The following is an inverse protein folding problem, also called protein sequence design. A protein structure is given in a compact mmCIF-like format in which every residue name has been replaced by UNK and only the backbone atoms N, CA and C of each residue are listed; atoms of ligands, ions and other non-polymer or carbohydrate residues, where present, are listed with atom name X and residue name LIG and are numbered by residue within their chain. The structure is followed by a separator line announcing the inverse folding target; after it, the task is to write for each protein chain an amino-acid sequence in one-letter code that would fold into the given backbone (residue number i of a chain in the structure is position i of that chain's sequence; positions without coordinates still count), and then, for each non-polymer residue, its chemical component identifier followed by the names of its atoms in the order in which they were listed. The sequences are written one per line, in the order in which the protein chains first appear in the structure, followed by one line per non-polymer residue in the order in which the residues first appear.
data_IF_068535521748
#
_entry.id   IF_068535521748
#
_cell.length_a   1.000
_cell.length_b   1.000
_cell.length_c   1.000
_cell.angle_alpha   90.00
_cell.angle_beta   90.00
_cell.angle_gamma   90.00
#
_symmetry.space_group_name_H-M   'P 1'
#
loop_
_entity.id
_entity.type
_entity.pdbx_description
1 polymer ?
#
# COMPACT_ATOMS: atom_id res chain seq x y z
N UNK A 1 22.11 20.50 -30.70
CA UNK A 1 22.52 19.99 -29.04
C UNK A 1 21.48 20.14 -27.74
N UNK A 2 20.78 19.78 -28.00
CA UNK A 2 19.09 19.62 -27.58
C UNK A 2 19.03 18.28 -26.82
N UNK A 3 19.04 17.12 -28.01
CA UNK A 3 18.63 16.35 -28.06
C UNK A 3 19.68 15.01 -26.99
N UNK A 4 20.95 15.52 -26.88
CA UNK A 4 21.70 14.38 -26.75
C UNK A 4 21.54 14.64 -24.44
N UNK A 5 21.81 16.13 -24.00
CA UNK A 5 21.23 16.34 -22.98
C UNK A 5 19.92 15.70 -22.15
N UNK A 6 19.03 15.72 -22.83
CA UNK A 6 17.51 15.16 -22.93
C UNK A 6 18.21 13.65 -21.96
N UNK A 7 18.51 12.80 -23.43
CA UNK A 7 19.01 11.28 -23.53
C UNK A 7 19.67 10.96 -22.28
N UNK A 8 20.72 11.79 -22.03
CA UNK A 8 21.66 11.84 -20.57
C UNK A 8 20.85 12.41 -19.43
N UNK A 9 19.95 13.03 -19.13
CA UNK A 9 19.40 13.59 -17.84
C UNK A 9 18.31 12.26 -17.74
N UNK A 10 17.81 11.92 -19.27
CA UNK A 10 16.86 10.82 -18.92
C UNK A 10 17.13 9.22 -18.47
N UNK A 11 18.67 8.51 -18.86
CA UNK A 11 19.66 7.67 -18.39
C UNK A 11 19.54 8.02 -17.16
N UNK A 12 20.09 8.98 -15.91
CA UNK A 12 19.84 9.20 -14.68
C UNK A 12 18.72 8.46 -13.92
N UNK A 13 17.87 9.26 -14.42
CA UNK A 13 16.07 9.04 -14.09
C UNK A 13 16.11 7.27 -14.13
N UNK A 14 16.32 6.96 -14.73
CA UNK A 14 15.86 5.04 -15.26
C UNK A 14 17.25 4.31 -14.58
N UNK A 15 18.13 4.97 -14.05
CA UNK A 15 19.43 3.83 -13.64
C UNK A 15 18.98 3.39 -11.69
N UNK A 16 18.32 4.56 -10.86
CA UNK A 16 17.60 3.84 -10.20
C UNK A 16 16.58 2.31 -9.73
N UNK A 17 15.93 2.46 -11.50
CA UNK A 17 14.86 1.00 -11.70
C UNK A 17 15.68 0.06 -11.83
N UNK A 18 17.07 0.44 -12.87
CA UNK A 18 17.76 -0.50 -13.27
C UNK A 18 18.54 -1.11 -12.38
N UNK A 19 18.65 -0.58 -10.95
CA UNK A 19 20.12 -0.95 -9.80
C UNK A 19 18.97 -1.24 -8.48
N UNK A 20 17.41 -1.43 -8.94
CA UNK A 20 16.51 -2.02 -7.74
C UNK A 20 16.68 -3.68 -7.96
N UNK A 21 17.10 -3.77 -6.80
CA UNK A 21 16.90 -5.21 -6.54
C UNK A 21 15.80 -5.73 -5.72
N UNK A 22 14.83 -5.13 -4.68
CA UNK A 22 14.03 -5.92 -4.32
C UNK A 22 13.03 -4.55 -4.68
N UNK A 23 11.76 -5.16 -5.35
CA UNK A 23 10.98 -4.69 -5.89
C UNK A 23 9.37 -5.26 -5.66
N UNK A 24 8.48 -4.28 -5.55
CA UNK A 24 7.02 -4.84 -5.25
C UNK A 24 6.24 -4.41 -6.78
N UNK A 25 5.54 -5.53 -7.21
CA UNK A 25 4.97 -5.10 -8.33
C UNK A 25 3.26 -5.71 -8.14
N UNK A 26 2.70 -4.20 -8.13
CA UNK A 26 1.12 -4.93 -8.14
C UNK A 26 0.31 -4.42 -9.30
N UNK A 27 -0.56 -5.64 -9.71
CA UNK A 27 -1.54 -5.84 -10.57
C UNK A 27 -2.79 -5.98 -9.91
N UNK A 28 -4.15 -4.60 -10.87
CA UNK A 28 -5.28 -5.22 -10.87
C UNK A 28 -5.94 -5.82 -11.15
N UNK A 29 -7.23 -5.99 -11.07
CA UNK A 29 -8.29 -7.47 -11.03
C UNK A 29 -8.54 -7.07 -12.77
N UNK A 30 -8.42 -6.15 -13.57
CA UNK A 30 -9.01 -5.84 -15.02
C UNK A 30 -7.66 -5.98 -15.49
N UNK A 31 -6.42 -6.41 -15.04
CA UNK A 31 -5.25 -6.81 -16.21
C UNK A 31 -5.17 -8.50 -15.85
N UNK A 32 -6.19 -9.05 -15.20
CA UNK A 32 -6.27 -10.44 -14.83
C UNK A 32 -7.45 -11.28 -15.13
N UNK A 33 -8.61 -10.56 -15.41
CA UNK A 33 -9.75 -11.30 -15.74
C UNK A 33 -10.28 -10.69 -17.34
N UNK A 34 -10.91 -11.56 -17.70
CA UNK A 34 -11.77 -11.04 -19.10
C UNK A 34 -13.37 -10.51 -18.75
N UNK A 35 -13.77 -9.74 -19.75
CA UNK A 35 -14.83 -8.85 -19.36
C UNK A 35 -16.11 -9.56 -18.98
N UNK A 36 -16.08 -10.73 -19.46
CA UNK A 36 -17.21 -11.75 -19.15
C UNK A 36 -17.40 -12.44 -17.28
N UNK A 37 -16.21 -11.87 -16.83
CA UNK A 37 -15.54 -12.54 -15.27
C UNK A 37 -15.27 -13.34 -15.22
N UNK A 38 -13.92 -14.10 -14.29
CA UNK A 38 -13.44 -14.81 -14.38
C UNK A 38 -11.77 -14.65 -14.41
N UNK A 39 -10.43 -15.22 -14.21
CA UNK A 39 -9.45 -15.04 -14.66
C UNK A 39 -9.15 -15.29 -16.17
N UNK A 40 -8.41 -14.92 -16.43
CA UNK A 40 -7.70 -14.45 -17.91
C UNK A 40 -6.49 -15.32 -17.83
N UNK A 41 -6.43 -16.99 -18.12
CA UNK A 41 -5.51 -17.40 -18.15
C UNK A 41 -3.81 -16.79 -18.73
N UNK A 42 -4.00 -16.38 -20.00
CA UNK A 42 -3.30 -16.80 -20.53
C UNK A 42 -2.71 -14.77 -20.48
N UNK A 43 -3.64 -13.98 -19.74
CA UNK A 43 -2.57 -12.44 -18.91
C UNK A 43 -2.17 -12.87 -17.85
N UNK A 44 -2.48 -14.44 -17.06
CA UNK A 44 -2.02 -14.46 -15.83
C UNK A 44 -0.46 -15.15 -16.65
N UNK A 45 -0.31 -15.40 -17.40
CA UNK A 45 0.85 -16.15 -18.09
C UNK A 45 1.91 -15.34 -18.11
N UNK A 46 0.95 -14.40 -19.05
CA UNK A 46 1.93 -13.27 -19.55
C UNK A 46 2.66 -12.26 -18.47
N UNK A 47 1.63 -12.30 -17.78
CA UNK A 47 2.25 -11.65 -16.58
C UNK A 47 3.71 -12.07 -15.85
N UNK A 48 3.07 -13.28 -15.60
CA UNK A 48 4.18 -14.47 -14.73
C UNK A 48 5.55 -14.25 -15.66
N UNK A 49 5.53 -14.73 -16.40
CA UNK A 49 6.51 -14.99 -18.02
C UNK A 49 7.70 -13.88 -17.73
N UNK A 50 7.13 -12.24 -17.48
CA UNK A 50 7.72 -10.91 -17.20
C UNK A 50 8.17 -10.78 -16.02
N UNK A 51 7.76 -11.78 -15.19
CA UNK A 51 8.39 -11.66 -13.66
C UNK A 51 9.53 -12.82 -13.37
N UNK A 52 9.41 -14.02 -13.93
CA UNK A 52 9.94 -14.80 -13.88
C UNK A 52 11.60 -14.93 -14.59
N UNK A 53 11.15 -14.08 -15.92
CA UNK A 53 12.59 -13.50 -16.73
C UNK A 53 13.39 -12.71 -15.70
N UNK A 54 12.59 -11.54 -14.70
CA UNK A 54 13.07 -10.60 -14.54
C UNK A 54 13.70 -10.88 -12.81
N UNK A 55 13.00 -11.78 -12.46
CA UNK A 55 13.90 -12.68 -11.52
C UNK A 55 15.49 -13.76 -11.69
N UNK A 56 15.14 -13.86 -12.86
CA UNK A 56 16.41 -14.73 -13.14
C UNK A 56 16.28 -16.24 -12.97
N UNK A 57 14.78 -16.84 -12.34
CA UNK A 57 14.21 -17.87 -11.76
C UNK A 57 14.63 -18.55 -13.11
N UNK A 58 15.15 -20.12 -12.86
CA UNK A 58 14.74 -21.17 -14.35
C UNK A 58 15.78 -21.22 -15.26
N UNK A 59 17.18 -20.12 -15.55
CA UNK A 59 17.65 -20.49 -16.32
C UNK A 59 18.74 -21.11 -15.44
N UNK A 60 18.91 -22.49 -15.87
CA UNK A 60 20.16 -23.39 -16.10
C UNK A 60 21.35 -22.62 -16.48
N UNK A 61 22.22 -21.67 -15.17
CA UNK A 61 22.94 -21.19 -15.41
C UNK A 61 23.75 -20.75 -16.62
N UNK A 62 23.05 -20.08 -17.88
CA UNK A 62 23.47 -19.26 -18.49
C UNK A 62 24.29 -18.09 -18.17
N UNK A 63 25.49 -17.81 -18.88
CA UNK A 63 25.92 -16.20 -18.94
C UNK A 63 25.27 -15.66 -18.12
N UNK A 64 25.50 -15.01 -17.08
CA UNK A 64 24.14 -13.98 -16.40
C UNK A 64 24.31 -12.64 -17.95
N UNK A 65 23.07 -12.28 -17.83
CA UNK A 65 23.21 -11.21 -18.70
C UNK A 65 23.75 -10.01 -17.98
N UNK A 66 24.96 -9.26 -18.89
CA UNK A 66 25.77 -8.24 -18.76
C UNK A 66 24.57 -7.11 -17.55
N UNK A 67 24.98 -6.59 -16.47
CA UNK A 67 24.64 -6.13 -15.41
C UNK A 67 23.51 -6.21 -14.21
N UNK A 68 22.99 -7.45 -14.52
CA UNK A 68 21.91 -7.20 -13.32
C UNK A 68 21.95 -8.50 -12.39
N UNK A 69 22.29 -7.91 -11.29
CA UNK A 69 22.24 -9.00 -9.78
C UNK A 69 20.60 -9.30 -9.62
N UNK A 70 20.66 -10.66 -8.80
CA UNK A 70 19.29 -11.53 -8.89
C UNK A 70 18.46 -10.46 -7.96
N UNK A 71 17.10 -10.39 -8.53
CA UNK A 71 16.50 -8.88 -8.23
C UNK A 71 15.13 -10.07 -7.77
N UNK A 72 15.00 -9.49 -6.46
CA UNK A 72 13.73 -10.21 -5.48
C UNK A 72 12.34 -9.20 -5.65
N UNK A 73 11.38 -10.39 -6.52
CA UNK A 73 10.37 -9.53 -6.81
C UNK A 73 9.11 -10.27 -5.61
N UNK A 74 8.16 -9.27 -5.04
CA UNK A 74 6.40 -9.49 -4.68
C UNK A 74 5.44 -9.05 -5.33
N UNK A 75 4.88 -9.83 -5.32
CA UNK A 75 3.86 -9.60 -6.56
C UNK A 75 2.42 -9.00 -5.40
N UNK A 76 1.90 -7.70 -5.67
CA UNK A 76 0.36 -7.77 -4.86
C UNK A 76 -0.45 -7.78 -5.71
N UNK A 77 -1.39 -8.97 -5.84
CA UNK A 77 -2.35 -9.23 -6.90
C UNK A 77 -3.81 -8.79 -6.01
N UNK A 78 -4.70 -8.43 -6.70
CA UNK A 78 -5.93 -8.52 -7.12
C UNK A 78 -6.91 -9.53 -8.09
N UNK A 79 -7.85 -9.23 -7.81
CA UNK A 79 -9.02 -10.45 -8.54
C UNK A 79 -9.67 -11.69 -8.14
N UNK A 80 -8.95 -11.61 -6.67
CA UNK A 80 -9.75 -12.65 -6.22
C UNK A 80 -11.58 -12.76 -6.31
N UNK A 81 -12.16 -11.72 -5.75
CA UNK A 81 -13.67 -11.87 -5.54
C UNK A 81 -13.94 -11.81 -7.29
N UNK A 82 -13.14 -11.41 -8.36
CA UNK A 82 -13.63 -11.63 -9.55
C UNK A 82 -13.05 -13.28 -10.19
N UNK A 83 -12.46 -13.67 -9.61
CA UNK A 83 -12.13 -15.46 -9.90
C UNK A 83 -13.10 -16.06 -9.43
N UNK A 84 -13.85 -15.59 -8.15
CA UNK A 84 -14.85 -16.16 -7.37
C UNK A 84 -16.42 -15.97 -7.99
N UNK A 85 -16.72 -14.94 -9.24
CA UNK A 85 -17.95 -15.07 -9.29
C UNK A 85 -18.46 -15.80 -9.70
N UNK A 86 -17.87 -16.60 -11.10
CA UNK A 86 -18.44 -17.45 -11.87
C UNK A 86 -18.43 -18.91 -11.45
N UNK A 87 -17.83 -19.53 -10.20
CA UNK A 87 -17.83 -20.63 -9.36
C UNK A 87 -18.90 -20.77 -8.90
N UNK A 88 -19.64 -18.87 -8.55
CA UNK A 88 -20.34 -19.44 -7.25
C UNK A 88 -22.11 -18.95 -8.42
N UNK A 89 -21.84 -18.64 -9.55
CA UNK A 89 -22.86 -18.83 -9.86
C UNK A 89 -23.44 -16.96 -10.26
N UNK A 90 -22.70 -16.50 -9.94
CA UNK A 90 -22.78 -14.77 -9.82
C UNK A 90 -21.87 -14.29 -11.51
N UNK A 91 -22.98 -13.26 -11.83
CA UNK A 91 -22.98 -12.78 -13.19
C UNK A 91 -22.09 -11.04 -13.06
N UNK A 92 -21.74 -10.54 -11.71
CA UNK A 92 -21.82 -9.85 -11.39
C UNK A 92 -21.19 -9.38 -9.90
N UNK A 93 -20.36 -8.40 -9.56
CA UNK A 93 -20.24 -7.93 -8.32
C UNK A 93 -20.86 -7.37 -7.13
N UNK A 94 -20.75 -8.61 -6.30
CA UNK A 94 -22.10 -8.17 -5.40
C UNK A 94 -21.90 -6.75 -4.81
N UNK A 95 -23.00 -6.55 -4.48
CA UNK A 95 -22.90 -4.71 -3.42
C UNK A 95 -22.73 -5.14 -2.22
N UNK A 96 -23.52 -6.57 -1.30
CA UNK A 96 -23.60 -6.99 -0.32
C UNK A 96 -21.86 -7.54 0.36
N UNK A 97 -21.63 -7.18 1.36
CA UNK A 97 -20.25 -7.63 2.03
C UNK A 97 -19.85 -9.11 2.29
N UNK A 98 -21.00 -9.72 2.58
CA UNK A 98 -21.32 -10.81 2.67
C UNK A 98 -20.86 -11.87 1.85
N UNK A 99 -21.37 -10.97 0.57
CA UNK A 99 -21.10 -12.11 -0.69
C UNK A 99 -19.90 -11.67 -1.38
N UNK A 100 -19.48 -10.68 -1.21
CA UNK A 100 -18.25 -10.21 -1.82
C UNK A 100 -17.36 -11.55 -0.81
N UNK A 101 -16.73 -11.22 0.34
CA UNK A 101 -16.30 -12.07 1.55
C UNK A 101 -16.20 -13.83 0.48
N UNK A 102 -17.14 -14.40 0.53
CA UNK A 102 -17.59 -15.50 0.03
C UNK A 102 -17.31 -15.77 -1.72
N UNK A 103 -16.91 -14.96 -2.45
CA UNK A 103 -16.60 -14.67 -3.60
C UNK A 103 -15.33 -14.84 -3.58
N UNK A 104 -14.63 -14.12 -2.89
CA UNK A 104 -13.11 -13.76 -2.10
C UNK A 104 -12.70 -14.99 -2.07
N UNK A 105 -13.58 -15.58 -1.05
CA UNK A 105 -12.91 -16.90 -0.16
C UNK A 105 -12.56 -18.26 -1.27
N UNK A 106 -13.64 -17.99 -2.50
CA UNK A 106 -13.40 -19.44 -3.39
C UNK A 106 -12.63 -18.91 -4.10
N UNK A 107 -12.43 -17.63 -4.90
CA UNK A 107 -11.89 -17.18 -5.80
C UNK A 107 -10.13 -17.05 -5.43
N UNK A 108 -9.67 -16.41 -3.99
CA UNK A 108 -8.81 -16.43 -3.67
C UNK A 108 -7.62 -17.53 -4.24
N UNK A 109 -8.32 -18.90 -3.70
CA UNK A 109 -8.17 -20.21 -3.57
C UNK A 109 -7.88 -20.50 -5.27
N UNK A 110 -8.59 -20.28 -6.15
CA UNK A 110 -8.77 -20.27 -7.49
C UNK A 110 -7.23 -19.36 -8.17
N UNK A 111 -7.05 -17.85 -7.87
CA UNK A 111 -6.19 -17.19 -8.27
C UNK A 111 -4.88 -17.52 -7.57
N UNK A 112 -4.67 -18.24 -6.74
CA UNK A 112 -3.36 -18.56 -6.21
C UNK A 112 -3.18 -19.86 -6.60
N UNK A 113 -4.13 -21.05 -7.23
CA UNK A 113 -3.98 -21.70 -8.09
C UNK A 113 -3.14 -21.82 -9.35
N UNK A 114 -3.77 -20.86 -9.90
CA UNK A 114 -3.54 -20.52 -11.34
C UNK A 114 -2.23 -20.12 -11.31
N UNK A 115 -1.74 -18.79 -10.49
CA UNK A 115 -0.72 -18.75 -10.09
C UNK A 115 0.50 -19.53 -10.39
N UNK A 116 0.20 -20.42 -8.79
CA UNK A 116 1.23 -21.93 -8.69
C UNK A 116 1.38 -22.40 -10.01
N UNK A 117 0.51 -22.54 -10.95
CA UNK A 117 0.92 -23.64 -12.01
C UNK A 117 1.26 -22.67 -12.92
N UNK A 118 1.10 -20.88 -13.14
CA UNK A 118 2.33 -20.46 -14.33
C UNK A 118 3.52 -20.54 -13.47
N UNK A 119 3.95 -20.15 -12.35
CA UNK A 119 5.28 -20.21 -11.91
C UNK A 119 5.86 -21.93 -11.68
N UNK A 120 5.11 -22.58 -11.86
CA UNK A 120 5.42 -23.89 -11.68
C UNK A 120 6.45 -24.18 -13.45
N UNK A 121 5.82 -23.60 -14.39
CA UNK A 121 6.79 -23.94 -15.33
C UNK A 121 8.20 -23.35 -15.31
N UNK A 122 8.27 -22.57 -14.59
CA UNK A 122 9.81 -22.68 -14.17
C UNK A 122 10.54 -22.91 -12.41
N UNK A 123 9.68 -23.45 -12.68
CA UNK A 123 10.77 -24.63 -10.99
C UNK A 123 10.42 -23.63 -9.63
N UNK A 124 9.48 -22.77 -9.94
CA UNK A 124 9.42 -21.78 -8.83
C UNK A 124 8.22 -22.31 -8.05
N UNK A 125 7.79 -22.15 -6.21
CA UNK A 125 7.10 -22.27 -5.56
C UNK A 125 6.29 -20.89 -5.05
N UNK A 126 5.16 -20.91 -5.14
CA UNK A 126 4.70 -19.78 -4.71
C UNK A 126 4.34 -19.78 -3.44
N UNK A 127 4.52 -18.22 -2.48
CA UNK A 127 4.18 -18.19 -1.24
C UNK A 127 2.73 -16.95 -0.68
N UNK A 128 1.57 -18.08 -0.42
CA UNK A 128 0.44 -16.57 -0.35
C UNK A 128 0.93 -16.11 1.17
N UNK A 129 0.64 -14.77 1.18
CA UNK A 129 0.41 -14.00 2.21
C UNK A 129 -0.98 -12.68 2.23
N UNK A 130 -1.94 -13.25 2.97
CA UNK A 130 -3.24 -12.22 3.25
C UNK A 130 -2.88 -11.27 4.03
N UNK A 131 -3.27 -9.88 3.64
CA UNK A 131 -3.26 -9.02 4.74
C UNK A 131 -4.59 -7.82 5.07
N UNK A 132 -4.52 -7.40 6.29
CA UNK A 132 -5.36 -6.60 6.56
C UNK A 132 -4.96 -5.01 6.71
N UNK A 133 -5.73 -4.46 6.82
CA UNK A 133 -5.17 -2.85 7.14
C UNK A 133 -4.91 -3.04 8.62
N UNK A 134 -5.36 -3.67 9.61
CA UNK A 134 -5.52 -3.69 11.20
C UNK A 134 -3.31 -4.70 10.86
N UNK A 135 -3.17 -5.82 10.43
CA UNK A 135 -2.08 -6.07 10.14
C UNK A 135 -1.20 -5.56 9.78
N UNK A 136 -1.12 -4.36 9.18
CA UNK A 136 -0.14 -3.03 8.88
C UNK A 136 -0.13 -2.29 10.21
N UNK A 137 -0.79 -2.20 10.94
CA UNK A 137 -0.91 -1.27 11.79
C UNK A 137 -0.26 -1.99 13.53
N UNK A 138 -0.66 -3.14 13.57
CA UNK A 138 -0.62 -3.85 14.73
C UNK A 138 1.13 -4.25 14.82
N UNK A 139 1.95 -3.76 15.31
CA UNK A 139 3.31 -3.59 15.50
C UNK A 139 4.06 -5.64 15.81
N UNK A 140 3.24 -6.23 16.33
CA UNK A 140 3.98 -7.19 15.90
C UNK A 140 3.06 -8.36 14.77
N UNK A 141 1.72 -8.14 14.23
CA UNK A 141 1.25 -8.96 12.53
C UNK A 141 2.73 -8.19 11.87
N UNK A 142 2.88 -7.18 11.48
CA UNK A 142 3.72 -6.27 10.69
C UNK A 142 4.68 -6.63 10.65
N UNK A 143 5.34 -7.39 12.00
CA UNK A 143 6.88 -7.64 11.82
C UNK A 143 6.70 -9.24 11.54
N UNK A 144 5.97 -9.88 11.80
CA UNK A 144 5.82 -11.21 11.60
C UNK A 144 5.59 -11.28 9.76
N UNK A 145 4.63 -10.54 9.10
CA UNK A 145 4.69 -10.29 8.08
C UNK A 145 5.65 -10.12 7.04
N UNK A 146 6.64 -9.14 7.44
CA UNK A 146 8.22 -9.18 7.13
C UNK A 146 8.94 -9.59 7.65
N UNK A 147 9.06 -10.50 8.48
CA UNK A 147 9.71 -11.73 8.49
C UNK A 147 9.61 -12.71 7.63
N UNK A 148 8.26 -13.18 7.67
CA UNK A 148 7.53 -14.19 6.63
C UNK A 148 7.80 -13.94 5.25
N UNK A 149 8.10 -12.92 4.90
CA UNK A 149 8.11 -11.63 3.25
C UNK A 149 9.36 -12.12 3.15
N UNK A 150 10.62 -11.89 3.75
CA UNK A 150 11.83 -11.91 3.89
C UNK A 150 12.28 -13.55 4.12
N UNK A 151 11.50 -14.39 4.64
CA UNK A 151 12.21 -15.76 4.84
C UNK A 151 11.98 -16.83 3.33
N UNK A 152 10.55 -15.98 2.54
CA UNK A 152 10.24 -16.45 1.38
C UNK A 152 10.76 -16.34 0.14
N UNK A 153 11.89 -14.74 0.58
CA UNK A 153 12.37 -14.75 -0.62
C UNK A 153 14.12 -15.36 -0.49
N UNK A 154 13.83 -15.38 0.65
CA UNK A 154 15.47 -15.94 1.18
C UNK A 154 16.01 -17.73 0.86
N UNK A 155 14.47 -18.30 0.89
CA UNK A 155 13.87 -19.74 0.37
C UNK A 155 14.06 -20.20 -1.25
N UNK A 156 14.01 -18.53 -1.83
CA UNK A 156 13.80 -18.81 -3.14
C UNK A 156 12.27 -19.03 -3.52
N UNK A 157 11.25 -18.99 -2.55
CA UNK A 157 10.01 -18.87 -2.96
C UNK A 157 9.70 -17.18 -3.77
N UNK A 158 8.43 -17.32 -4.30
CA UNK A 158 7.79 -16.15 -4.94
C UNK A 158 6.75 -15.91 -3.70
N UNK A 159 6.62 -14.64 -3.61
CA UNK A 159 5.63 -14.28 -2.80
C UNK A 159 4.62 -13.25 -3.58
N UNK A 160 3.45 -13.88 -3.08
CA UNK A 160 1.83 -13.21 -3.71
C UNK A 160 1.10 -13.14 -2.70
N UNK A 161 1.31 -10.81 -1.99
CA UNK A 161 0.02 -10.96 -1.15
C UNK A 161 -1.29 -9.97 -2.05
N UNK A 162 -1.90 -10.60 -1.12
CA UNK A 162 -3.96 -9.52 -1.16
C UNK A 162 -3.69 -9.55 -0.16
N UNK A 163 -5.40 -8.34 -0.19
CA UNK A 163 -6.38 -7.88 0.84
C UNK A 163 -6.84 -9.62 1.32
N UNK A 164 -6.70 -10.03 2.47
CA UNK A 164 -7.78 -10.66 3.43
C UNK A 164 -8.65 -9.99 3.46
N UNK A 165 -9.92 -10.08 2.15
CA UNK A 165 -11.32 -9.96 1.87
C UNK A 165 -11.81 -10.63 3.05
N UNK A 166 -11.48 -12.27 2.94
CA UNK A 166 -12.57 -12.87 4.08
C UNK A 166 -12.96 -12.44 5.60
N UNK A 167 -11.87 -11.27 6.26
CA UNK A 167 -12.05 -11.01 7.50
C UNK A 167 -12.13 -9.68 7.28
N UNK A 168 -11.75 -8.65 6.46
CA UNK A 168 -11.90 -7.14 6.05
C UNK A 168 -13.77 -6.77 6.45
N UNK A 169 -13.60 -5.84 7.15
CA UNK A 169 -15.05 -5.13 7.27
C UNK A 169 -15.26 -3.57 6.42
N UNK A 170 -15.99 -2.95 6.07
CA UNK A 170 -16.03 -1.77 5.31
C UNK A 170 -14.90 -0.96 6.22
N UNK A 171 -14.89 -0.61 7.12
CA UNK A 171 -14.01 -0.10 8.07
C UNK A 171 -12.39 -0.24 7.89
N UNK A 172 -12.01 -1.20 7.90
CA UNK A 172 -11.19 -2.11 7.76
C UNK A 172 -10.66 -2.36 6.33
N UNK A 173 -11.14 -1.78 5.66
CA UNK A 173 -11.00 -2.52 4.26
C UNK A 173 -9.60 -1.55 3.91
N UNK A 174 -8.76 -2.08 2.73
CA UNK A 174 -7.73 -0.75 1.67
C UNK A 174 -8.85 -0.36 1.16
N UNK A 175 -9.88 -1.00 0.49
CA UNK A 175 -10.71 -0.38 -0.47
C UNK A 175 -10.02 -0.61 -2.02
N UNK A 176 -8.35 -0.68 -1.95
CA UNK A 176 -7.85 -0.91 -3.34
C UNK A 176 -6.39 -1.65 -3.06
N UNK A 177 -5.84 -2.58 -3.40
CA UNK A 177 -4.85 -2.46 -3.24
C UNK A 177 -3.48 -2.08 -3.68
N UNK A 178 -4.04 -1.05 -4.53
CA UNK A 178 -2.93 0.52 -4.33
C UNK A 178 -2.19 0.74 -3.51
N UNK A 179 -3.21 0.73 -2.14
CA UNK A 179 -2.53 1.48 -1.15
C UNK A 179 -1.63 -0.04 -0.21
N UNK A 180 -2.35 -1.07 -0.40
CA UNK A 180 -1.70 -2.17 0.21
C UNK A 180 -0.42 -2.13 -0.81
N UNK A 181 -0.20 -2.22 -1.63
CA UNK A 181 1.12 -2.32 -2.57
C UNK A 181 2.17 -1.63 -2.04
N UNK A 182 1.53 -0.05 -2.00
CA UNK A 182 2.72 0.54 -0.91
C UNK A 182 2.86 0.20 0.15
N UNK A 183 2.25 0.05 1.09
CA UNK A 183 2.35 -0.91 1.87
C UNK A 183 3.33 -1.83 2.40
N UNK A 184 2.81 -2.32 1.50
CA UNK A 184 4.35 -3.82 1.49
C UNK A 184 5.03 -3.53 0.98
N UNK A 185 5.69 -2.44 -0.12
CA UNK A 185 6.49 -2.04 -0.76
C UNK A 185 7.67 -1.36 0.68
N UNK A 186 6.85 -0.39 1.35
CA UNK A 186 7.57 0.09 2.65
C UNK A 186 8.05 -0.99 3.45
N UNK A 187 7.21 -2.24 3.69
CA UNK A 187 7.46 -3.68 4.74
C UNK A 187 8.61 -4.43 4.39
N UNK A 188 8.58 -4.70 3.25
CA UNK A 188 9.76 -5.29 2.65
C UNK A 188 11.03 -4.63 2.33
N UNK A 189 11.13 -3.54 2.55
CA UNK A 189 12.06 -2.02 2.10
C UNK A 189 12.45 -2.61 0.89
N UNK A 190 11.65 -2.06 -0.26
CA UNK A 190 11.92 -2.37 -1.56
C UNK A 190 12.21 -1.05 -2.16
N UNK A 191 13.23 -1.55 -3.09
CA UNK A 191 13.67 -0.13 -3.99
C UNK A 191 12.89 0.04 -4.99
N UNK A 192 12.25 -0.32 -5.36
CA UNK A 192 11.02 0.06 -6.47
C UNK A 192 9.71 -0.48 -6.21
N UNK A 193 8.74 0.61 -6.10
CA UNK A 193 7.19 0.22 -6.70
C UNK A 193 6.78 -0.03 -8.15
N UNK A 194 6.11 -0.86 -8.54
CA UNK A 194 5.29 -0.90 -10.07
C UNK A 194 4.04 -1.10 -9.65
N UNK A 195 3.43 -0.15 -10.25
CA UNK A 195 1.76 -0.18 -10.28
C UNK A 195 0.86 -0.24 -11.57
N UNK A 196 0.58 -1.40 -11.91
CA UNK A 196 0.62 -2.19 -13.39
C UNK A 196 -1.10 -1.93 -13.44
N UNK A 197 -1.34 -1.05 -14.19
CA UNK A 197 -2.83 -0.35 -14.29
C UNK A 197 -3.31 -1.08 -15.64
N UNK A 198 -4.48 -0.69 -16.19
CA UNK A 198 -5.51 -0.46 -17.49
C UNK A 198 -4.98 0.49 -18.56
N UNK A 199 -3.86 1.36 -18.27
CA UNK A 199 -3.60 2.50 -18.63
C UNK A 199 -1.89 3.07 -18.76
N UNK A 200 -1.33 3.17 -19.45
CA UNK A 200 0.09 3.29 -19.56
C UNK A 200 0.50 4.42 -18.83
N UNK A 201 0.29 5.14 -18.30
CA UNK A 201 0.76 6.37 -17.15
C UNK A 201 -0.56 7.64 -16.71
N UNK A 202 0.43 8.32 -16.20
CA UNK A 202 -0.78 9.60 -15.39
C UNK A 202 -0.62 10.57 -16.66
N UNK A 203 -2.21 11.35 -16.83
CA UNK A 203 -1.82 11.95 -17.77
C UNK A 203 -2.62 13.26 -18.02
N UNK A 204 -2.34 14.43 -18.20
CA UNK A 204 -2.73 15.64 -17.43
C UNK A 204 -4.44 15.74 -17.95
N UNK A 205 -5.34 14.75 -18.36
CA UNK A 205 -6.48 15.20 -18.79
C UNK A 205 -6.55 13.58 -19.33
N UNK A 206 -8.43 13.57 -19.58
CA UNK A 206 -8.85 12.50 -19.99
C UNK A 206 -7.77 11.69 -21.28
N UNK A 207 -7.22 10.66 -21.24
CA UNK A 207 -6.23 10.13 -22.44
C UNK A 207 -7.18 9.46 -23.74
N UNK A 208 -8.56 9.65 -23.63
CA UNK A 208 -9.18 9.69 -24.89
C UNK A 208 -9.36 10.44 -25.68
N UNK A 209 -8.79 11.95 -24.92
CA UNK A 209 -9.02 13.26 -25.60
C UNK A 209 -7.69 13.81 -26.36
N UNK A 210 -8.15 14.12 -27.42
CA UNK A 210 -7.01 14.73 -27.97
C UNK A 210 -6.50 16.07 -27.53
N UNK A 211 -5.06 16.50 -26.85
CA UNK A 211 -4.80 16.98 -26.90
C UNK A 211 -4.05 16.61 -25.07
N UNK A 212 -4.59 15.63 -24.89
CA UNK A 212 -4.11 14.99 -23.51
C UNK A 212 -2.80 14.29 -23.28
N UNK A 213 -1.57 14.69 -22.87
CA UNK A 213 -0.23 14.26 -22.99
C UNK A 213 0.19 13.69 -21.15
N UNK A 214 1.01 11.94 -21.48
CA UNK A 214 1.31 11.49 -20.63
C UNK A 214 1.91 12.14 -19.75
N UNK A 215 2.42 12.39 -18.26
CA UNK A 215 2.91 13.03 -17.48
C UNK A 215 4.81 12.02 -17.15
N UNK A 216 5.17 12.23 -17.90
CA UNK A 216 6.58 11.11 -17.47
C UNK A 216 6.78 11.63 -16.43
N UNK A 217 7.00 12.15 -15.70
CA UNK A 217 7.97 12.78 -14.35
C UNK A 217 6.76 13.39 -13.10
N UNK A 218 6.89 12.59 -12.00
CA UNK A 218 6.56 13.70 -11.15
C UNK A 218 7.47 13.47 -10.13
N UNK A 219 8.03 14.51 -9.74
CA UNK A 219 8.47 15.34 -8.76
C UNK A 219 8.39 15.47 -7.07
N UNK A 220 6.74 15.84 -6.98
CA UNK A 220 6.61 16.08 -6.03
C UNK A 220 4.84 16.32 -5.92
N UNK A 221 4.56 16.91 -4.98
CA UNK A 221 2.87 17.11 -4.78
C UNK A 221 2.07 18.27 -6.30
N UNK A 222 3.26 19.04 -6.09
CA UNK A 222 3.15 20.30 -6.73
C UNK A 222 3.10 20.31 -8.62
N UNK A 223 3.21 19.15 -9.00
CA UNK A 223 3.81 18.67 -10.57
C UNK A 223 2.25 18.14 -10.80
N UNK A 224 1.41 17.53 -10.13
CA UNK A 224 0.15 17.42 -9.89
C UNK A 224 -0.78 18.15 -9.14
N UNK A 225 -0.84 19.00 -8.89
CA UNK A 225 -2.01 19.85 -7.97
C UNK A 225 -3.00 20.19 -8.93
N UNK A 226 -2.66 20.32 -10.33
CA UNK A 226 -3.35 21.21 -11.47
C UNK A 226 -4.48 19.71 -12.25
N UNK A 227 -3.39 18.44 -12.29
CA UNK A 227 -4.23 17.36 -12.75
C UNK A 227 -5.84 16.88 -12.56
N UNK A 228 -6.37 17.09 -13.56
CA UNK A 228 -8.02 16.17 -13.30
C UNK A 228 -8.08 15.14 -13.06
N UNK A 229 -7.52 14.42 -12.18
CA UNK A 229 -7.59 12.65 -12.05
C UNK A 229 -9.14 12.62 -12.23
N UNK A 230 -9.59 12.14 -12.82
CA UNK A 230 -10.83 11.29 -13.32
C UNK A 230 -11.43 10.29 -12.19
N UNK A 231 -12.44 10.71 -11.75
CA UNK A 231 -12.99 9.51 -10.69
C UNK A 231 -13.67 7.77 -11.49
N UNK A 232 -13.32 7.13 -10.80
CA UNK A 232 -13.50 5.41 -12.10
C UNK A 232 -13.10 5.01 -13.09
N UNK A 233 -12.36 4.12 -13.01
CA UNK A 233 -11.88 3.46 -14.56
C UNK A 233 -13.02 2.97 -15.26
N UNK A 234 -13.32 3.25 -16.89
CA UNK A 234 -14.29 2.70 -17.67
C UNK A 234 -14.71 0.83 -16.94
N UNK A 235 -13.74 0.18 -16.45
CA UNK A 235 -13.97 -1.28 -16.85
C UNK A 235 -15.02 -1.58 -15.53
N UNK A 236 -15.83 -1.07 -14.99
CA UNK A 236 -16.77 -1.48 -14.06
C UNK A 236 -16.27 -2.76 -12.82
N UNK A 237 -15.15 -3.33 -13.28
CA UNK A 237 -14.80 -4.44 -12.35
C UNK A 237 -14.07 -4.09 -11.32
N UNK A 238 -13.12 -3.41 -10.70
CA UNK A 238 -12.27 -2.82 -10.01
C UNK A 238 -12.34 -1.50 -9.47
N UNK A 239 -12.57 -1.10 -7.90
CA UNK A 239 -12.74 -0.38 -7.22
C UNK A 239 -11.55 0.88 -6.98
N UNK A 240 -10.59 0.80 -7.81
CA UNK A 240 -9.50 1.12 -8.08
C UNK A 240 -9.51 2.14 -9.11
N UNK A 241 -9.48 3.38 -9.01
CA UNK A 241 -9.09 4.62 -9.85
C UNK A 241 -7.91 5.12 -10.37
N UNK A 242 -7.62 6.14 -10.95
CA UNK A 242 -5.95 6.73 -10.93
C UNK A 242 -5.91 7.76 -9.65
N UNK A 243 -7.16 7.84 -9.05
CA UNK A 243 -7.24 8.72 -7.78
C UNK A 243 -6.53 7.65 -6.92
N UNK A 244 -6.46 6.66 -6.53
CA UNK A 244 -5.93 5.75 -5.68
C UNK A 244 -4.57 5.28 -6.14
N UNK A 245 -4.00 5.21 -7.59
CA UNK A 245 -2.65 4.80 -7.84
C UNK A 245 -1.58 5.97 -7.80
N UNK A 246 -2.37 7.09 -7.68
CA UNK A 246 -2.08 8.49 -7.31
C UNK A 246 -1.24 8.29 -6.43
N UNK A 247 -2.29 7.93 -5.05
CA UNK A 247 -1.89 8.06 -3.74
C UNK A 247 -1.45 7.27 -3.58
N UNK A 248 -1.36 6.08 -3.90
CA UNK A 248 -0.13 5.01 -3.50
C UNK A 248 1.16 5.23 -3.97
N UNK A 249 1.30 5.63 -4.77
CA UNK A 249 2.84 6.43 -5.43
C UNK A 249 2.86 7.59 -4.58
N UNK A 250 2.57 8.20 -4.22
CA UNK A 250 2.63 9.47 -3.19
C UNK A 250 3.43 8.86 -1.64
N UNK A 251 2.47 7.69 -1.59
CA UNK A 251 2.53 7.32 -0.11
C UNK A 251 4.26 6.77 -0.19
N UNK A 252 4.15 5.57 -1.55
CA UNK A 252 5.75 4.69 -1.59
C UNK A 252 6.66 5.98 -1.60
N UNK A 253 6.44 7.08 -2.54
CA UNK A 253 7.36 8.58 -3.16
C UNK A 253 7.44 9.10 -1.42
N UNK A 254 6.55 9.36 -0.34
CA UNK A 254 7.20 9.65 0.90
C UNK A 254 7.79 8.56 1.38
N UNK A 255 7.62 7.36 1.49
CA UNK A 255 8.18 6.60 2.50
C UNK A 255 9.85 6.72 1.66
N UNK A 256 10.47 6.79 0.66
CA UNK A 256 12.06 7.01 0.01
C UNK A 256 11.38 5.85 -1.24
N UNK A 257 10.28 5.17 -1.41
CA UNK A 257 10.30 4.27 -2.88
C UNK A 257 10.10 4.82 -3.75
N UNK A 258 10.72 5.37 -4.94
CA UNK A 258 10.62 5.41 -6.06
C UNK A 258 9.34 4.63 -6.83
N UNK A 259 8.19 5.01 -7.80
CA UNK A 259 7.15 4.58 -8.29
C UNK A 259 7.09 4.60 -9.93
N UNK A 260 6.77 3.15 -10.51
CA UNK A 260 6.63 3.27 -11.96
C UNK A 260 5.13 3.11 -12.27
N UNK A 261 4.26 3.83 -12.77
CA UNK A 261 3.32 3.53 -12.81
C UNK A 261 2.80 3.02 -14.56
N UNK A 262 2.34 2.12 -15.05
CA UNK A 262 2.39 1.81 -16.36
C UNK A 262 1.27 0.79 -16.69
N UNK A 263 0.78 0.77 -17.90
CA UNK A 263 0.45 -0.94 -18.22
C UNK A 263 0.78 -1.82 -18.19
N UNK A 264 -0.44 -2.85 -17.75
CA UNK A 264 0.35 -4.62 -17.67
C UNK A 264 1.04 -5.26 -18.64
N UNK A 265 0.65 -4.75 -20.02
CA UNK A 265 1.34 -4.93 -21.09
C UNK A 265 2.73 -4.11 -21.25
N UNK A 266 3.31 -3.05 -20.54
CA UNK A 266 4.55 -2.38 -20.66
C UNK A 266 5.85 -2.72 -19.10
N UNK A 267 4.59 -3.46 -18.52
CA UNK A 267 5.66 -4.04 -17.68
C UNK A 267 7.19 -4.79 -17.27
N UNK A 268 7.14 -5.72 -18.46
CA UNK A 268 8.48 -6.11 -19.07
C UNK A 268 9.44 -4.51 -19.37
N UNK A 269 9.09 -3.86 -20.05
CA UNK A 269 9.82 -2.57 -20.03
C UNK A 269 10.04 -1.72 -18.74
N UNK A 270 8.83 -1.50 -17.80
CA UNK A 270 9.60 -0.79 -16.68
C UNK A 270 10.85 -1.72 -15.83
N UNK A 271 10.22 -2.87 -15.81
CA UNK A 271 11.24 -3.75 -14.86
C UNK A 271 12.58 -3.81 -15.43
N UNK A 272 12.77 -3.22 -16.71
CA UNK A 272 13.99 -3.67 -17.82
C UNK A 272 14.69 -1.99 -17.65
N UNK A 273 13.80 -1.26 -16.98
CA UNK A 273 13.96 0.63 -16.64
C UNK A 273 14.31 1.19 -18.14
N UNK A 274 13.07 0.96 -18.95
CA UNK A 274 13.29 1.36 -20.53
C UNK A 274 12.03 2.86 -19.95
N UNK A 275 12.15 3.56 -20.61
CA UNK A 275 11.22 5.19 -20.84
C UNK A 275 9.51 4.12 -20.89
N UNK A 276 8.78 4.14 -20.20
CA UNK A 276 7.44 3.84 -19.68
C UNK A 276 6.78 4.01 -19.01
N UNK A 277 5.53 4.23 -18.89
CA UNK A 277 4.41 5.02 -17.92
C UNK A 277 5.29 6.48 -17.12
N UNK A 278 4.96 6.66 -16.24
CA UNK A 278 4.89 7.76 -15.03
C UNK A 278 5.65 7.22 -13.93
N UNK A 279 7.22 8.15 -14.10
CA UNK A 279 7.64 7.74 -12.97
C UNK A 279 7.70 8.67 -11.52
N UNK A 280 7.22 7.86 -10.47
CA UNK A 280 7.20 8.97 -9.49
C UNK A 280 9.04 9.31 -8.42
N UNK A 281 8.90 10.26 -8.20
CA UNK A 281 10.78 10.28 -7.68
C UNK A 281 10.17 10.11 -6.33
N UNK A 282 10.82 9.44 -5.23
CA UNK A 282 11.08 9.82 -3.80
C UNK A 282 11.06 10.89 -3.29
N UNK A 283 10.29 11.40 -2.59
CA UNK A 283 9.90 12.44 -2.03
C UNK A 283 10.59 13.00 -0.54
N UNK A 284 10.88 11.44 -0.05
CA UNK A 284 10.64 11.42 1.35
C UNK A 284 12.12 10.59 1.74
N UNK A 285 12.59 10.03 2.98
CA UNK A 285 13.07 8.99 3.56
C UNK A 285 12.53 8.10 3.87
N UNK A 286 13.28 7.23 4.52
CA UNK A 286 12.62 5.72 4.60
C UNK A 286 12.41 6.05 6.16
N UNK A 287 11.25 6.31 6.55
CA UNK A 287 10.72 6.12 7.94
C UNK A 287 10.64 5.37 8.32
N UNK A 288 9.91 4.77 10.37
CA UNK A 288 9.77 3.58 10.64
C UNK A 288 8.61 3.14 10.31
N UNK A 289 8.33 2.24 9.85
CA UNK A 289 7.25 1.64 8.89
C UNK A 289 5.92 1.78 9.66
N UNK A 290 6.07 1.71 10.90
CA UNK A 290 4.17 1.48 11.27
C UNK A 290 3.66 2.95 11.35
N UNK A 291 4.95 4.28 11.01
CA UNK A 291 3.93 5.68 11.42
C UNK A 291 3.62 5.83 9.50
N UNK A 292 3.89 5.09 8.62
CA UNK A 292 3.46 5.54 7.28
C UNK A 292 1.86 5.13 7.40
N UNK A 293 1.60 3.64 7.65
CA UNK A 293 -0.18 3.32 7.82
C UNK A 293 -0.54 4.47 8.61
N UNK A 294 -0.42 4.88 9.54
CA UNK A 294 -1.18 5.81 10.27
C UNK A 294 -1.37 6.77 9.91
N UNK A 295 -0.81 7.09 9.06
CA UNK A 295 -0.35 8.57 8.02
C UNK A 295 -1.13 8.52 7.26
N UNK A 296 -1.15 7.89 6.51
CA UNK A 296 -1.79 7.67 5.01
C UNK A 296 -2.95 6.22 4.84
N UNK A 297 -3.14 5.30 5.40
CA UNK A 297 -3.83 4.40 5.08
C UNK A 297 -4.93 4.17 6.03
N UNK A 298 -4.84 4.53 8.01
CA UNK A 298 -6.00 4.37 8.65
C UNK A 298 -6.86 5.13 8.55
N UNK A 299 -8.27 4.67 8.65
CA UNK A 299 -9.04 5.42 9.05
C UNK A 299 -9.31 5.29 10.68
N UNK A 300 -9.51 6.73 11.23
CA UNK A 300 -9.44 6.97 12.33
C UNK A 300 -10.84 7.07 12.76
N UNK A 301 -11.06 6.11 13.78
CA UNK A 301 -12.53 5.36 14.77
C UNK A 301 -13.07 6.44 15.32
N UNK A 302 -11.93 7.78 15.91
CA UNK A 302 -12.14 8.42 17.00
C UNK A 302 -11.59 9.76 16.46
N UNK A 303 -11.57 10.85 17.59
CA UNK A 303 -11.13 11.60 17.73
C UNK A 303 -10.43 12.26 19.17
N UNK A 304 -9.43 12.90 19.47
CA UNK A 304 -8.84 13.18 21.05
C UNK A 304 -8.44 14.62 20.76
N UNK A 305 -9.91 15.24 21.37
CA UNK A 305 -9.06 17.08 21.14
C UNK A 305 -8.25 17.05 22.56
N UNK A 306 -7.06 17.52 22.48
CA UNK A 306 -5.71 18.47 23.22
C UNK A 306 -6.13 19.53 23.69
N UNK A 307 -5.43 19.73 24.87
CA UNK A 307 -5.13 21.74 25.56
C UNK A 307 -3.57 21.57 24.60
N UNK A 308 -4.03 23.27 24.51
CA UNK A 308 -2.74 24.34 24.20
C UNK A 308 -1.38 23.62 24.98
N UNK A 309 -1.00 23.19 25.62
CA UNK A 309 0.25 22.52 26.66
C UNK A 309 0.20 20.91 25.76
N UNK A 310 -0.42 20.11 25.37
CA UNK A 310 -0.47 18.83 25.02
C UNK A 310 -0.21 19.23 23.32
N UNK A 311 -0.89 20.07 22.77
CA UNK A 311 -0.31 20.28 21.25
C UNK A 311 1.25 20.59 21.37
N UNK A 312 1.55 21.23 22.21
CA UNK A 312 2.95 22.19 22.08
C UNK A 312 3.93 20.51 22.22
N UNK A 313 3.14 19.45 23.18
CA UNK A 313 4.51 18.60 23.76
C UNK A 313 4.35 17.65 22.74
N UNK A 314 3.04 17.41 22.26
CA UNK A 314 3.02 16.31 20.98
C UNK A 314 3.64 17.09 19.48
N UNK A 315 3.46 18.12 19.02
CA UNK A 315 3.63 18.52 17.64
C UNK A 315 5.06 18.93 17.94
N UNK A 316 5.83 19.72 19.00
CA UNK A 316 6.93 20.40 19.14
C UNK A 316 8.18 19.61 19.61
N UNK A 317 7.56 19.29 21.08
CA UNK A 317 8.51 18.29 22.05
C UNK A 317 8.30 17.10 21.53
N UNK A 318 7.51 16.30 20.67
CA UNK A 318 7.84 15.11 19.84
C UNK A 318 7.23 13.96 21.56
N UNK A 319 6.55 14.68 22.05
CA UNK A 319 6.75 13.26 23.40
C UNK A 319 5.24 12.76 23.36
N UNK A 320 5.01 11.94 24.20
CA UNK A 320 3.63 10.84 23.94
C UNK A 320 2.35 12.03 24.39
N UNK A 321 0.83 11.41 24.09
CA UNK A 321 0.19 12.13 24.99
C UNK A 321 -0.32 11.44 26.29
N UNK A 322 -0.55 12.46 27.16
CA UNK A 322 -0.50 11.84 28.42
C UNK A 322 -2.23 12.14 28.70
N UNK A 323 -2.71 11.79 29.69
CA UNK A 323 -4.13 11.85 30.31
C UNK A 323 -4.38 13.07 30.60
N UNK A 324 -3.72 14.05 31.16
CA UNK A 324 -3.52 15.25 31.85
C UNK A 324 -3.85 15.92 30.59
N UNK A 325 -3.62 15.85 29.10
CA UNK A 325 -3.75 17.17 28.25
C UNK A 325 -4.78 16.62 27.85
N UNK A 326 -5.61 16.14 27.72
CA UNK A 326 -6.75 15.90 26.98
C UNK A 326 -7.52 16.39 27.71
N UNK A 327 -8.39 17.49 26.52
CA UNK A 327 -9.49 18.54 26.66
C UNK A 327 -11.08 17.56 26.63
N UNK A 328 -11.29 16.58 25.28
CA UNK A 328 -12.24 15.88 25.01
C UNK A 328 -11.98 14.67 24.41
N UNK A 329 -12.93 13.68 24.26
CA UNK A 329 -12.98 12.14 23.71
C UNK A 329 -14.18 11.89 22.32
N UNK A 330 -13.83 11.74 21.27
CA UNK A 330 -15.24 11.82 20.32
C UNK A 330 -15.24 10.22 19.58
N UNK A 331 -16.33 9.66 19.28
CA UNK A 331 -16.32 8.24 18.38
C UNK A 331 -16.02 7.24 19.33
N UNK A 332 -15.93 6.12 18.84
CA UNK A 332 -16.38 4.54 19.73
C UNK A 332 -14.57 4.26 18.81
N UNK A 333 -13.94 3.75 20.17
CA UNK A 333 -12.70 3.01 19.82
C UNK A 333 -12.11 1.99 20.67
N UNK A 334 -11.50 1.56 20.78
CA UNK A 334 -10.71 -0.21 21.71
C UNK A 334 -9.30 0.70 21.29
N UNK A 335 -8.73 0.03 22.33
CA UNK A 335 -7.29 0.28 22.41
C UNK A 335 -6.89 -0.61 21.54
N UNK A 336 -5.79 0.34 20.62
CA UNK A 336 -4.65 0.17 19.46
C UNK A 336 -5.37 0.47 18.91
N UNK A 337 -6.69 0.98 18.24
CA UNK A 337 -7.27 1.90 17.27
C UNK A 337 -6.49 2.56 16.71
N UNK A 338 -6.54 3.64 15.60
CA UNK A 338 -6.06 4.79 15.35
C UNK A 338 -6.99 6.14 15.20
N UNK A 339 -6.54 7.11 16.16
CA UNK A 339 -7.84 8.18 16.50
C UNK A 339 -6.62 9.60 15.90
N UNK A 340 -7.55 10.38 15.43
CA UNK A 340 -6.98 11.65 15.12
C UNK A 340 -6.94 12.22 16.46
N UNK A 341 -5.79 13.11 16.82
CA UNK A 341 -5.22 14.11 17.65
C UNK A 341 -5.64 14.98 17.24
N UNK A 342 -6.76 16.15 17.59
CA UNK A 342 -7.26 17.46 17.32
C UNK A 342 -6.92 18.06 18.40
N UNK A 343 -6.66 19.83 17.80
CA UNK A 343 -6.47 20.76 18.71
C UNK A 343 -7.59 21.48 19.23
N UNK A 344 -7.95 22.71 19.89
CA UNK A 344 -9.52 22.95 20.22
C UNK A 344 -9.98 24.07 19.30
N UNK A 345 -9.44 24.13 17.83
CA UNK A 345 -10.31 24.50 16.88
C UNK A 345 -10.56 23.41 16.27
N UNK A 346 -10.57 22.23 16.49
CA UNK A 346 -10.71 20.95 15.61
C UNK A 346 -10.16 20.57 14.83
N UNK A 347 -8.65 21.26 14.41
CA UNK A 347 -7.68 21.11 13.24
C UNK A 347 -6.78 19.63 13.61
N UNK A 348 -6.60 18.80 12.60
CA UNK A 348 -5.79 17.40 12.78
C UNK A 348 -4.71 17.76 12.83
N UNK A 349 -3.60 17.90 14.27
CA UNK A 349 -2.17 18.08 13.93
C UNK A 349 -1.35 16.74 14.04
N UNK A 350 -2.28 15.25 14.57
CA UNK A 350 -1.56 14.22 14.77
C UNK A 350 -2.46 12.91 14.06
N UNK A 351 -2.30 12.16 14.00
CA UNK A 351 -2.91 10.55 14.33
C UNK A 351 -2.13 10.01 15.49
N UNK A 352 -2.32 8.69 16.16
CA UNK A 352 -1.94 8.06 17.17
C UNK A 352 -2.58 6.77 17.46
N UNK A 353 -2.01 5.88 17.62
CA UNK A 353 -2.75 4.19 18.05
C UNK A 353 -3.01 4.38 19.50
N UNK A 354 -4.41 4.75 20.17
CA UNK A 354 -4.68 4.38 21.52
C UNK A 354 -4.26 3.62 22.49
N UNK A 355 -3.89 3.74 23.93
CA UNK A 355 -3.28 2.88 24.84
C UNK A 355 -5.06 2.54 25.39
N UNK A 356 -5.96 2.91 25.13
CA UNK A 356 -7.32 2.85 26.41
C UNK A 356 -8.29 3.26 24.93
N UNK A 357 -9.48 2.55 25.70
CA UNK A 357 -11.00 2.49 24.90
C UNK A 357 -11.41 3.44 25.10
N UNK A 358 -12.20 3.91 24.10
CA UNK A 358 -13.32 5.29 24.59
C UNK A 358 -13.37 5.55 25.30
N UNK A 359 -14.72 4.60 26.33
CA UNK A 359 -14.99 4.79 27.18
C UNK A 359 -14.51 4.87 28.81
N UNK A 360 -13.28 4.38 28.63
CA UNK A 360 -12.18 5.15 29.74
C UNK A 360 -11.51 6.10 29.89
N UNK A 361 -11.42 6.74 28.65
CA UNK A 361 -10.61 8.28 28.67
C UNK A 361 -11.32 9.27 29.40
N UNK A 362 -12.41 9.38 29.49
CA UNK A 362 -13.26 10.82 30.23
C UNK A 362 -13.33 10.53 31.66
N UNK A 363 -12.32 9.32 32.40
CA UNK A 363 -12.05 9.08 33.66
C UNK A 363 -10.96 9.28 34.13
N UNK A 364 -10.02 9.52 32.53
CA UNK A 364 -8.61 9.73 32.64
C UNK A 364 -7.94 11.05 32.50
N UNK A 365 -9.14 11.87 32.01
CA UNK A 365 -8.98 13.16 31.61
C UNK A 365 -8.17 14.44 32.66
N UNK A 366 -7.57 14.98 32.55
CA UNK A 366 -6.56 16.28 33.37
C UNK A 366 -6.02 15.42 34.52
N UNK A 367 -5.76 14.11 34.69
CA UNK A 367 -5.17 12.76 35.84
C UNK A 367 -3.47 13.12 35.51
N UNK A 368 -2.97 12.90 36.35
CA UNK A 368 -1.68 12.22 36.30
C UNK A 368 -1.59 10.85 36.17
N UNK A 369 -0.45 10.26 35.37
CA UNK A 369 -0.29 8.41 35.13
C UNK A 369 0.02 8.24 36.78
N UNK A 370 1.06 8.94 37.07
CA UNK A 370 0.90 8.20 38.78
C UNK A 370 -0.37 8.21 39.67
N UNK A 371 -1.28 9.39 39.68
CA UNK A 371 -2.30 9.42 40.49
C UNK A 371 -3.81 8.14 39.80
N UNK A 372 -3.35 8.07 38.52
CA UNK A 372 -4.24 7.14 37.83
C UNK A 372 -3.88 5.54 38.52
N UNK A 373 -2.32 5.07 38.16
CA UNK A 373 -1.91 4.30 38.96
C UNK A 373 -2.07 3.55 40.40
N UNK A 374 -2.16 4.87 40.86
CA UNK A 374 -2.68 4.40 42.84
C UNK A 374 -4.25 4.33 42.50
N UNK A 375 -5.00 4.83 41.83
CA UNK A 375 -5.97 4.72 42.03
C UNK A 375 -6.89 4.02 41.23
N UNK A 376 -6.69 3.26 40.06
CA UNK A 376 -7.26 2.58 39.40
C UNK A 376 -6.09 1.07 39.41
N UNK A 377 -4.67 1.47 39.17
CA UNK A 377 -4.23 0.22 39.57
C UNK A 377 -2.68 0.36 38.70
N UNK A 378 -1.67 -0.41 38.32
CA UNK A 378 -0.99 -0.23 37.21
C UNK A 378 -1.00 -0.26 36.21
N UNK A 379 -1.79 -0.65 35.37
CA UNK A 379 -2.08 -0.71 34.23
C UNK A 379 -2.48 0.77 33.42
N UNK A 380 -2.60 1.77 34.54
CA UNK A 380 -2.89 2.92 34.35
C UNK A 380 -2.00 3.81 34.36
N UNK A 381 -0.55 3.18 34.80
CA UNK A 381 0.50 4.04 34.39
C UNK A 381 1.49 4.35 33.05
N UNK A 382 0.17 4.78 32.40
CA UNK A 382 0.72 4.53 30.87
C UNK A 382 0.32 5.73 30.07
N UNK A 383 0.97 6.35 28.68
CA UNK A 383 0.42 7.42 27.77
C UNK A 383 -0.83 6.80 27.38
N UNK A 384 -1.68 7.55 26.80
CA UNK A 384 -2.96 7.41 25.87
C UNK A 384 -2.47 7.41 24.33
N UNK A 385 -1.55 8.21 24.37
CA UNK A 385 -0.79 7.79 22.77
C UNK A 385 0.89 7.93 22.85
N UNK A 386 1.36 6.64 23.06
CA UNK A 386 2.66 6.78 22.71
C UNK A 386 3.48 7.37 21.79
N UNK A 387 4.65 8.09 21.85
CA UNK A 387 4.63 9.06 21.05
C UNK A 387 6.11 8.79 19.62
N UNK A 388 5.82 6.74 20.23
CA UNK A 388 6.90 6.04 18.68
C UNK A 388 5.42 5.41 18.19
N UNK A 389 3.90 5.82 18.55
CA UNK A 389 2.73 5.77 17.86
C UNK A 389 1.83 6.03 17.55
N UNK A 390 2.53 7.55 16.92
CA UNK A 390 2.14 8.97 17.26
C UNK A 390 3.05 9.23 15.66
N UNK A 391 1.66 9.82 14.52
CA UNK A 391 2.47 10.49 13.12
C UNK A 391 1.99 12.05 13.24
N UNK A 392 2.73 12.89 13.28
CA UNK A 392 2.22 14.01 12.73
C UNK A 392 1.93 14.40 11.26
N UNK A 393 0.31 15.25 11.08
CA UNK A 393 -0.46 15.50 10.21
C UNK A 393 0.49 16.55 9.44
N UNK A 394 1.42 17.10 8.45
CA UNK A 394 1.28 18.20 8.00
C UNK A 394 -0.01 19.08 7.34
N UNK A 395 0.28 20.07 8.23
CA UNK A 395 -0.82 21.52 8.32
C UNK A 395 -0.86 21.63 6.27
#
# INVERSE_FOLDING_TARGET
MTTSRKLRAMSGVRQGVAEARRIVVKVGSSSLTTAAGGLDADRVDALVDVLARHRNVGAARGPAAEGGGEKEIVLVSSGAIAAGLAPLGLTRRPKDLARQQAAASVGQGLLVARYAASFARYGVRVGQILLTSDDMARRAHHRNASRTLDQLLAMGAFPIVNENDTVATDEIRFGDNDRLAALVAHLVHADLLVLLSDVDGLYDGDPARPGSSRIAEVRGPADIAHVRIGSAGKAGVGTGGMVTKVEAASIAAAAGIPVVLTSASHASDALAARDTGTYFHRTGRRSADRLLWLQHASTPQGAITLDDGAVRAVVEGRKSLLPAGIAAVEGEFSAGDPVELRDVAGRAVARGLVNFDAKEIPQLIGRSTRELARDLGPAYEREVVHRDDLVLLRA
#
